data_IF_113001001355
#
_entry.id   IF_113001001355
#
_cell.length_a   1.000
_cell.length_b   1.000
_cell.length_c   1.000
_cell.angle_alpha   90.00
_cell.angle_beta   90.00
_cell.angle_gamma   90.00
#
_symmetry.space_group_name_H-M   'P 1'
#
loop_
_entity.id
_entity.type
_entity.pdbx_description
1 polymer ?
#
# COMPACT_ATOMS: atom_id res chain seq x y z
N UNK A 1 79.18 -57.67 -44.40
CA UNK A 1 79.51 -56.56 -45.71
C UNK A 1 78.41 -55.64 -45.44
N UNK A 2 78.90 -54.23 -44.46
CA UNK A 2 78.77 -52.66 -45.56
C UNK A 2 77.90 -51.92 -45.15
N UNK A 3 77.98 -51.16 -43.78
CA UNK A 3 78.40 -49.86 -44.26
C UNK A 3 77.50 -48.85 -44.18
N UNK A 4 77.14 -47.91 -43.46
CA UNK A 4 77.36 -46.29 -43.19
C UNK A 4 76.40 -45.21 -43.96
N UNK A 5 75.79 -44.58 -43.24
CA UNK A 5 76.19 -43.28 -43.27
C UNK A 5 74.73 -42.59 -41.71
N UNK A 6 75.98 -41.72 -40.98
CA UNK A 6 76.16 -40.58 -40.79
C UNK A 6 75.20 -39.47 -40.72
N UNK A 7 74.82 -38.88 -39.82
CA UNK A 7 75.38 -37.63 -38.76
C UNK A 7 74.75 -36.82 -39.38
N UNK A 8 73.68 -35.65 -38.63
CA UNK A 8 74.29 -35.03 -37.67
C UNK A 8 73.49 -34.08 -36.35
N UNK A 9 74.15 -33.87 -35.86
CA UNK A 9 73.01 -32.90 -34.54
C UNK A 9 73.02 -31.55 -34.86
N UNK A 10 72.03 -30.49 -34.32
CA UNK A 10 72.55 -29.58 -33.83
C UNK A 10 71.31 -28.58 -33.25
N UNK A 11 71.02 -28.20 -32.53
CA UNK A 11 70.43 -27.39 -31.35
C UNK A 11 70.45 -25.73 -32.11
N UNK A 12 70.12 -25.22 -32.04
CA UNK A 12 70.43 -23.34 -32.01
C UNK A 12 68.89 -23.13 -31.92
N UNK A 13 68.13 -21.85 -31.11
CA UNK A 13 67.78 -20.71 -30.69
C UNK A 13 67.11 -19.79 -31.40
N UNK A 14 65.77 -19.87 -30.39
CA UNK A 14 64.73 -18.50 -30.30
C UNK A 14 65.62 -17.06 -31.20
N UNK A 15 65.43 -16.64 -32.20
CA UNK A 15 65.27 -14.92 -32.32
C UNK A 15 63.96 -14.73 -32.60
N UNK A 16 63.83 -13.63 -31.77
CA UNK A 16 62.37 -12.77 -31.75
C UNK A 16 62.65 -11.78 -32.69
N UNK A 17 61.40 -11.90 -33.64
CA UNK A 17 61.13 -11.20 -34.86
C UNK A 17 60.26 -9.91 -33.76
N UNK A 18 61.30 -8.80 -33.67
CA UNK A 18 60.10 -7.39 -33.00
C UNK A 18 60.17 -6.84 -34.53
N UNK A 19 59.27 -6.81 -35.26
CA UNK A 19 58.45 -5.91 -36.19
C UNK A 19 57.29 -5.28 -35.89
N UNK A 20 57.45 -4.19 -35.48
CA UNK A 20 56.26 -3.48 -35.19
C UNK A 20 55.34 -3.07 -35.83
N UNK A 21 53.94 -3.84 -36.32
CA UNK A 21 52.55 -3.16 -37.47
C UNK A 21 52.15 -2.30 -36.41
N UNK A 22 53.00 -1.15 -36.92
CA UNK A 22 51.94 0.00 -36.26
C UNK A 22 50.62 0.23 -37.46
N UNK A 23 49.56 -0.42 -36.55
CA UNK A 23 48.49 -0.55 -37.13
C UNK A 23 47.48 0.87 -37.09
N UNK A 24 48.05 1.48 -37.84
CA UNK A 24 47.49 3.10 -38.49
C UNK A 24 45.52 2.76 -37.84
N UNK A 25 45.10 3.43 -36.72
CA UNK A 25 43.89 3.97 -36.49
C UNK A 25 42.85 4.88 -37.20
N UNK A 26 42.51 4.69 -38.66
CA UNK A 26 41.35 5.59 -39.24
C UNK A 26 40.58 5.88 -38.72
N UNK A 27 40.21 6.78 -38.39
CA UNK A 27 39.37 7.71 -37.86
C UNK A 27 38.45 8.65 -38.72
N UNK A 28 36.99 7.18 -38.58
CA UNK A 28 35.81 7.28 -39.19
C UNK A 28 35.12 8.35 -38.53
N UNK A 29 34.83 9.54 -39.13
CA UNK A 29 34.00 10.31 -38.85
C UNK A 29 32.62 9.53 -38.97
N UNK A 30 32.00 9.79 -37.72
CA UNK A 30 30.44 9.33 -37.83
C UNK A 30 29.76 10.56 -38.19
N UNK A 31 28.97 10.03 -38.94
CA UNK A 31 27.98 11.02 -39.95
C UNK A 31 26.73 11.43 -38.47
N UNK A 32 27.03 12.98 -38.31
CA UNK A 32 25.88 12.61 -37.65
C UNK A 32 24.16 12.60 -38.07
N UNK A 33 23.54 12.04 -38.08
CA UNK A 33 22.65 11.65 -38.62
C UNK A 33 21.29 13.02 -37.93
N UNK A 34 21.24 13.62 -38.92
CA UNK A 34 20.04 15.05 -38.08
C UNK A 34 18.77 14.25 -38.24
N UNK A 35 18.69 13.96 -36.94
CA UNK A 35 16.87 13.64 -36.37
C UNK A 35 16.06 14.64 -37.10
N UNK A 36 15.75 14.57 -38.58
CA UNK A 36 14.53 15.36 -38.34
C UNK A 36 13.35 14.55 -37.66
N UNK A 37 13.07 15.19 -36.56
CA UNK A 37 11.80 14.99 -35.92
C UNK A 37 10.22 15.14 -36.73
N UNK A 38 9.71 13.93 -37.41
CA UNK A 38 8.45 14.05 -38.00
C UNK A 38 7.86 15.09 -36.92
N UNK A 39 7.11 16.43 -38.10
CA UNK A 39 6.03 17.05 -37.25
C UNK A 39 4.63 16.08 -36.86
N UNK A 40 4.43 15.76 -35.66
CA UNK A 40 3.39 14.93 -35.34
C UNK A 40 1.89 15.81 -35.97
N UNK A 41 1.47 15.88 -36.81
CA UNK A 41 0.43 15.83 -37.11
C UNK A 41 -1.07 15.32 -36.13
N UNK A 42 -1.17 15.98 -35.60
CA UNK A 42 -1.93 15.79 -34.73
C UNK A 42 -3.52 15.02 -35.38
N UNK A 43 -3.31 14.11 -35.14
CA UNK A 43 -5.14 13.44 -35.19
C UNK A 43 -5.90 13.35 -33.95
N UNK A 44 -6.43 14.62 -34.74
CA UNK A 44 -7.85 14.89 -33.84
C UNK A 44 -8.91 12.94 -33.66
N UNK A 45 -8.70 12.53 -32.51
CA UNK A 45 -9.69 11.69 -32.85
C UNK A 45 -10.98 12.00 -32.31
N UNK A 46 -11.91 12.68 -33.03
CA UNK A 46 -13.70 13.03 -33.08
C UNK A 46 -13.35 11.85 -31.91
N UNK A 47 -14.23 11.56 -31.12
CA UNK A 47 -15.22 10.75 -30.54
C UNK A 47 -16.35 10.70 -31.08
N UNK A 48 -16.78 9.55 -31.75
CA UNK A 48 -18.25 9.50 -32.17
C UNK A 48 -19.25 9.42 -30.68
N UNK A 49 -19.87 10.22 -30.19
CA UNK A 49 -20.62 9.59 -29.54
C UNK A 49 -21.64 8.82 -30.12
N UNK A 50 -21.72 7.18 -29.46
CA UNK A 50 -22.52 6.45 -30.45
C UNK A 50 -24.06 6.68 -29.53
N UNK A 51 -25.35 6.93 -30.03
CA UNK A 51 -26.19 6.50 -29.07
C UNK A 51 -26.55 5.54 -28.34
N UNK A 52 -26.64 5.71 -27.38
CA UNK A 52 -26.93 4.44 -26.11
C UNK A 52 -28.60 3.57 -27.20
N UNK A 53 -27.70 2.48 -27.65
CA UNK A 53 -28.79 1.31 -27.71
C UNK A 53 -29.11 0.87 -26.75
N UNK A 54 -30.36 1.17 -26.18
CA UNK A 54 -31.10 0.34 -25.27
C UNK A 54 -31.16 -1.02 -26.45
N UNK A 55 -30.52 -1.60 -25.03
CA UNK A 55 -29.99 -2.98 -25.49
C UNK A 55 -31.33 -3.87 -24.93
N UNK A 56 -32.27 -4.54 -25.31
CA UNK A 56 -32.97 -5.47 -25.17
C UNK A 56 -33.10 -5.82 -23.95
N UNK A 57 -33.87 -6.18 -23.72
CA UNK A 57 -33.51 -6.80 -21.70
C UNK A 57 -33.27 -8.33 -22.39
N UNK A 58 -32.64 -9.30 -21.74
CA UNK A 58 -32.24 -10.58 -21.91
C UNK A 58 -33.31 -11.28 -21.58
N UNK A 59 -33.87 -12.70 -21.59
CA UNK A 59 -35.18 -13.53 -21.42
C UNK A 59 -35.03 -13.74 -19.73
N UNK A 60 -33.78 -13.26 -19.04
CA UNK A 60 -34.27 -13.13 -17.50
C UNK A 60 -33.27 -12.27 -16.91
N UNK A 61 -33.59 -10.93 -17.59
CA UNK A 61 -33.19 -9.78 -17.27
C UNK A 61 -34.23 -8.88 -16.37
N UNK A 62 -35.21 -9.28 -16.49
CA UNK A 62 -36.24 -8.23 -15.47
C UNK A 62 -36.10 -9.28 -14.06
N UNK A 63 -36.14 -7.86 -13.44
CA UNK A 63 -36.03 -7.96 -11.70
C UNK A 63 -37.24 -9.10 -11.54
N UNK A 64 -37.50 -10.28 -11.03
CA UNK A 64 -39.06 -10.57 -10.24
C UNK A 64 -39.39 -10.27 -9.80
N UNK A 65 -40.91 -9.73 -10.03
CA UNK A 65 -42.10 -9.36 -9.24
C UNK A 65 -41.93 -9.09 -7.63
N UNK A 66 -42.56 -8.57 -6.84
CA UNK A 66 -42.56 -8.51 -5.36
C UNK A 66 -43.78 -9.75 -4.71
N UNK A 67 -43.35 -10.46 -3.96
CA UNK A 67 -44.04 -11.58 -3.22
C UNK A 67 -45.82 -11.17 -2.75
N UNK A 68 -45.92 -10.01 -2.50
CA UNK A 68 -47.35 -9.26 -2.88
C UNK A 68 -47.90 -8.79 -3.91
N UNK A 69 -47.43 -8.46 -5.23
CA UNK A 69 -47.68 -8.16 -6.36
C UNK A 69 -47.97 -9.61 -7.26
N UNK A 70 -46.76 -10.39 -6.66
CA UNK A 70 -47.46 -12.07 -7.67
C UNK A 70 -48.58 -12.58 -7.21
N UNK A 71 -48.41 -12.81 -5.20
CA UNK A 71 -49.81 -13.12 -5.13
C UNK A 71 -51.33 -12.57 -5.36
N UNK A 72 -51.07 -10.99 -5.75
CA UNK A 72 -52.41 -9.74 -6.36
C UNK A 72 -52.75 -10.59 -7.29
N UNK A 73 -51.88 -10.76 -8.54
CA UNK A 73 -52.14 -11.14 -9.52
C UNK A 73 -52.71 -12.86 -9.82
N UNK A 74 -51.86 -13.43 -8.94
CA UNK A 74 -52.60 -15.14 -8.92
C UNK A 74 -53.86 -14.86 -8.13
N UNK A 75 -54.22 -14.40 -6.88
CA UNK A 75 -55.94 -13.84 -6.75
C UNK A 75 -56.72 -12.95 -8.09
N UNK A 76 -55.80 -12.59 -8.75
CA UNK A 76 -56.85 -11.72 -9.62
C UNK A 76 -57.35 -13.02 -10.84
N UNK A 77 -56.22 -13.89 -11.19
CA UNK A 77 -56.51 -15.07 -11.71
C UNK A 77 -57.43 -16.32 -11.56
N UNK A 78 -57.09 -16.26 -9.77
CA UNK A 78 -57.97 -17.63 -9.66
C UNK A 78 -59.68 -17.01 -9.22
N UNK A 79 -59.81 -15.74 -9.52
CA UNK A 79 -61.18 -15.04 -9.14
C UNK A 79 -61.16 -14.76 -7.04
N UNK A 80 -60.22 -14.63 -6.51
CA UNK A 80 -59.93 -14.06 -5.21
C UNK A 80 -59.81 -12.36 -5.27
N UNK A 81 -60.27 -12.03 -4.17
CA UNK A 81 -59.63 -10.88 -3.85
C UNK A 81 -58.52 -10.89 -3.10
N UNK A 82 -57.10 -10.14 -3.99
CA UNK A 82 -55.96 -10.26 -3.44
C UNK A 82 -55.51 -9.34 -2.43
N UNK A 83 -54.43 -9.25 -1.49
CA UNK A 83 -54.36 -8.20 -0.97
C UNK A 83 -53.85 -6.89 -1.37
N UNK A 84 -54.63 -6.03 -0.36
CA UNK A 84 -54.67 -4.80 -1.15
C UNK A 84 -52.77 -3.62 -0.95
N UNK A 85 -52.83 -3.28 -2.33
CA UNK A 85 -51.10 -2.91 -2.60
C UNK A 85 -51.14 -1.72 -1.76
N UNK A 86 -51.75 -0.95 -1.76
CA UNK A 86 -51.78 0.22 -0.89
C UNK A 86 -51.69 0.47 0.30
N UNK A 87 -51.97 -0.85 1.02
CA UNK A 87 -52.30 -0.79 2.60
C UNK A 87 -51.58 -2.66 2.97
N UNK A 88 -50.83 -1.97 3.47
CA UNK A 88 -49.91 -3.74 4.00
C UNK A 88 -51.12 -3.69 5.41
N UNK A 89 -51.40 -5.39 5.20
CA UNK A 89 -51.94 -6.05 6.27
C UNK A 89 -50.96 -5.82 7.58
N UNK A 90 -51.66 -5.70 8.58
CA UNK A 90 -51.46 -5.72 9.81
C UNK A 90 -50.52 -7.08 10.35
N UNK A 91 -49.43 -7.03 10.60
CA UNK A 91 -48.63 -7.91 10.89
C UNK A 91 -49.27 -8.89 11.87
N UNK A 92 -49.78 -8.51 12.58
CA UNK A 92 -51.14 -9.25 13.57
C UNK A 92 -52.21 -9.92 13.35
N UNK A 93 -52.64 -9.59 11.70
CA UNK A 93 -53.69 -10.30 11.91
C UNK A 93 -53.37 -11.57 11.05
N UNK A 94 -51.93 -11.39 10.14
CA UNK A 94 -51.28 -12.61 9.45
C UNK A 94 -51.07 -13.72 10.47
N UNK A 95 -50.13 -13.18 11.83
CA UNK A 95 -49.93 -13.59 12.45
C UNK A 95 -51.11 -14.62 13.70
N UNK A 96 -52.28 -14.15 13.21
CA UNK A 96 -53.40 -14.84 13.90
C UNK A 96 -53.70 -15.85 12.79
N UNK A 97 -53.90 -15.44 11.83
CA UNK A 97 -54.44 -16.81 10.96
C UNK A 97 -53.47 -17.82 10.41
N UNK A 98 -52.11 -17.84 10.65
CA UNK A 98 -51.18 -18.34 10.44
C UNK A 98 -50.31 -19.16 12.08
N UNK A 99 -51.43 -20.18 12.16
CA UNK A 99 -50.72 -21.20 13.36
C UNK A 99 -49.48 -21.64 13.45
N UNK A 100 -49.19 -21.52 12.50
CA UNK A 100 -46.98 -22.19 12.52
C UNK A 100 -46.44 -21.14 12.77
N UNK A 101 -46.68 -19.80 12.11
CA UNK A 101 -46.35 -18.59 12.94
C UNK A 101 -46.15 -17.66 14.41
N UNK A 102 -46.99 -18.90 14.70
CA UNK A 102 -47.34 -18.13 16.02
C UNK A 102 -46.69 -18.99 16.93
N UNK A 103 -46.57 -20.47 16.38
CA UNK A 103 -45.26 -21.24 17.21
C UNK A 103 -43.81 -20.49 17.72
N UNK A 104 -43.08 -19.92 16.77
CA UNK A 104 -42.34 -19.41 16.27
C UNK A 104 -42.03 -17.91 16.70
N UNK A 105 -43.22 -17.52 17.00
CA UNK A 105 -42.97 -15.83 17.27
C UNK A 105 -42.45 -15.79 18.56
N UNK A 106 -41.78 -14.32 19.18
CA UNK A 106 -41.18 -14.20 20.36
C UNK A 106 -41.86 -13.62 20.79
N UNK A 107 -42.14 -13.73 22.49
CA UNK A 107 -43.04 -14.08 23.47
C UNK A 107 -43.49 -12.97 23.34
N UNK A 108 -43.13 -11.46 23.17
CA UNK A 108 -43.52 -10.45 23.22
C UNK A 108 -44.72 -10.05 22.71
N UNK A 109 -44.71 -10.89 21.28
CA UNK A 109 -45.90 -11.12 20.36
C UNK A 109 -46.81 -11.84 20.67
N UNK A 110 -46.57 -12.99 21.33
CA UNK A 110 -47.20 -14.09 21.95
C UNK A 110 -48.58 -12.96 22.91
N UNK A 111 -47.56 -12.34 24.05
CA UNK A 111 -48.54 -11.98 25.10
C UNK A 111 -49.67 -11.08 24.64
N UNK A 112 -48.95 -9.88 23.58
CA UNK A 112 -49.82 -8.95 22.79
C UNK A 112 -51.13 -9.42 22.60
N UNK A 113 -51.29 -10.67 21.92
CA UNK A 113 -52.28 -11.15 20.87
C UNK A 113 -52.86 -11.93 22.25
N UNK A 114 -52.33 -12.76 23.25
CA UNK A 114 -53.24 -12.88 24.42
C UNK A 114 -53.91 -12.18 25.12
N UNK A 115 -53.18 -11.12 24.78
CA UNK A 115 -54.63 -9.65 25.95
C UNK A 115 -55.58 -9.21 25.55
N UNK A 116 -55.61 -9.51 24.43
CA UNK A 116 -57.34 -8.93 23.55
C UNK A 116 -56.97 -7.65 23.44
N UNK A 117 -55.96 -6.71 22.78
CA UNK A 117 -55.94 -5.71 22.89
C UNK A 117 -56.31 -4.87 21.36
N UNK A 118 -57.61 -4.46 21.18
CA UNK A 118 -57.79 -3.74 20.16
C UNK A 118 -56.88 -2.60 19.94
N UNK A 119 -56.54 -2.53 18.52
CA UNK A 119 -55.65 -1.10 19.02
C UNK A 119 -56.96 0.22 18.21
N UNK A 120 -56.50 1.25 18.36
CA UNK A 120 -57.13 2.42 17.60
C UNK A 120 -56.42 2.41 16.45
N UNK A 121 -57.92 2.71 15.27
CA UNK A 121 -56.90 3.24 14.07
C UNK A 121 -55.90 4.40 13.74
N UNK A 122 -55.30 3.55 12.71
CA UNK A 122 -54.23 4.96 12.13
C UNK A 122 -54.17 6.49 11.96
N UNK A 123 -54.18 7.22 13.05
CA UNK A 123 -54.31 8.97 12.83
C UNK A 123 -52.97 8.72 11.56
N UNK A 124 -52.95 9.25 10.60
CA UNK A 124 -52.21 9.91 10.11
C UNK A 124 -51.91 11.75 10.17
N UNK A 125 -50.71 11.33 11.20
CA UNK A 125 -49.71 12.46 11.40
C UNK A 125 -49.08 11.95 11.92
N UNK A 126 -47.85 11.79 11.40
CA UNK A 126 -46.86 12.11 12.98
C UNK A 126 -45.24 13.12 12.18
N UNK A 127 -45.26 14.05 12.88
CA UNK A 127 -44.82 15.33 12.22
C UNK A 127 -43.20 14.61 12.39
N UNK A 128 -42.62 14.30 11.22
CA UNK A 128 -41.22 13.97 11.60
C UNK A 128 -40.15 14.90 11.74
N UNK A 129 -39.87 15.68 12.51
CA UNK A 129 -38.61 16.52 13.04
C UNK A 129 -37.16 16.36 12.00
N UNK A 130 -37.42 16.85 11.14
CA UNK A 130 -36.15 17.05 10.22
C UNK A 130 -35.68 18.81 10.60
N UNK A 131 -34.79 18.94 11.47
CA UNK A 131 -34.14 20.05 12.25
C UNK A 131 -32.82 19.84 11.23
N UNK A 132 -32.74 19.51 9.86
CA UNK A 132 -31.39 20.96 8.94
C UNK A 132 -30.78 22.07 10.02
N UNK A 133 -30.17 22.62 10.63
CA UNK A 133 -29.64 23.33 11.18
C UNK A 133 -28.89 24.20 9.76
N UNK A 134 -29.38 24.76 9.00
CA UNK A 134 -28.43 25.96 8.13
C UNK A 134 -28.45 27.18 9.19
N UNK A 135 -26.70 27.00 8.98
CA UNK A 135 -25.96 28.33 9.45
C UNK A 135 -26.07 29.84 8.47
N UNK A 136 -26.53 30.13 9.01
CA UNK A 136 -26.47 32.01 9.08
C UNK A 136 -27.06 33.15 10.03
N UNK A 137 -26.52 34.11 10.44
CA UNK A 137 -26.68 35.73 10.60
C UNK A 137 -27.80 35.45 11.87
N UNK A 138 -27.47 35.93 13.23
CA UNK A 138 -28.10 36.96 13.98
C UNK A 138 -27.02 37.86 14.49
N UNK A 139 -27.08 39.23 14.20
CA UNK A 139 -26.41 40.06 15.03
C UNK A 139 -27.59 41.10 15.25
N UNK A 140 -27.07 41.31 17.07
CA UNK A 140 -27.94 43.01 16.92
C UNK A 140 -28.55 42.80 18.25
N UNK A 141 -28.85 43.42 19.10
CA UNK A 141 -29.64 44.19 20.23
C UNK A 141 -30.78 43.22 20.88
N UNK A 142 -30.89 43.18 22.27
CA UNK A 142 -30.60 44.20 23.29
C UNK A 142 -30.56 43.55 24.61
N UNK A 143 -30.00 44.12 25.87
CA UNK A 143 -29.95 44.27 27.22
C UNK A 143 -30.45 43.19 28.07
N UNK A 144 -29.67 42.92 28.64
CA UNK A 144 -29.79 43.05 30.37
C UNK A 144 -30.72 42.02 31.32
N UNK A 145 -30.18 41.19 31.54
CA UNK A 145 -30.35 40.56 33.35
C UNK A 145 -29.55 39.63 34.04
N UNK A 146 -29.36 39.84 35.48
CA UNK A 146 -28.52 39.95 35.89
C UNK A 146 -27.92 38.17 36.93
N UNK A 147 -28.01 37.29 36.32
CA UNK A 147 -27.56 36.07 36.75
C UNK A 147 -26.47 35.22 36.30
N UNK A 148 -25.50 35.99 35.74
CA UNK A 148 -24.09 35.65 35.02
C UNK A 148 -22.92 35.83 35.53
N UNK A 149 -22.50 35.89 36.68
CA UNK A 149 -21.57 36.50 37.67
C UNK A 149 -20.79 34.60 38.54
N UNK A 150 -21.96 34.14 38.53
CA UNK A 150 -21.36 32.99 39.68
C UNK A 150 -21.13 31.38 38.81
N UNK A 151 -20.76 31.74 37.26
CA UNK A 151 -20.55 30.70 36.11
C UNK A 151 -19.41 30.65 36.36
N UNK A 152 -18.34 31.95 36.28
CA UNK A 152 -17.04 31.97 35.94
C UNK A 152 -16.22 32.23 37.23
N UNK A 153 -16.77 31.99 38.43
CA UNK A 153 -16.19 31.16 39.25
C UNK A 153 -15.72 30.02 39.56
N UNK A 154 -15.96 29.04 38.86
CA UNK A 154 -15.73 27.60 38.99
C UNK A 154 -14.75 27.26 37.96
N UNK A 155 -14.38 28.12 37.16
CA UNK A 155 -13.56 27.84 36.02
C UNK A 155 -11.94 28.37 36.18
N UNK A 156 -11.54 28.53 37.77
CA UNK A 156 -10.19 28.68 38.46
C UNK A 156 -9.95 27.65 39.24
N UNK A 157 -9.54 26.48 38.89
CA UNK A 157 -8.85 25.67 39.96
C UNK A 157 -7.84 25.36 38.52
N UNK A 158 -6.41 25.42 39.19
CA UNK A 158 -5.60 24.42 38.21
C UNK A 158 -4.52 25.03 36.63
N UNK A 159 -4.57 26.11 36.45
CA UNK A 159 -4.14 26.72 35.58
C UNK A 159 -2.49 27.13 36.20
N UNK A 160 -1.57 25.72 36.68
CA UNK A 160 -0.12 26.26 37.05
C UNK A 160 0.32 27.03 35.95
N UNK A 161 0.95 28.12 36.20
CA UNK A 161 1.91 29.29 35.29
C UNK A 161 2.95 28.44 34.86
N UNK A 162 2.72 28.96 33.23
CA UNK A 162 3.61 29.15 32.44
C UNK A 162 3.56 30.79 32.01
N UNK A 163 3.80 31.10 32.76
CA UNK A 163 3.88 32.68 32.17
C UNK A 163 4.33 32.54 31.28
N UNK A 164 4.19 32.79 30.13
CA UNK A 164 4.68 33.70 29.01
C UNK A 164 4.85 35.30 28.75
N UNK A 165 6.03 35.98 28.96
CA UNK A 165 6.19 37.09 30.07
C UNK A 165 5.45 38.04 28.55
N UNK A 166 4.59 38.68 28.28
CA UNK A 166 3.63 39.40 27.27
C UNK A 166 4.75 40.33 27.27
N UNK A 167 5.92 40.27 26.46
CA UNK A 167 6.79 41.23 26.42
C UNK A 167 6.52 42.85 25.27
N UNK A 168 6.28 43.97 25.77
CA UNK A 168 6.19 44.37 24.73
C UNK A 168 6.57 44.59 23.21
N UNK A 169 6.09 44.78 22.48
CA UNK A 169 5.79 44.93 20.81
C UNK A 169 7.20 45.53 20.62
N UNK A 170 8.28 46.15 21.28
CA UNK A 170 8.77 47.10 20.60
C UNK A 170 9.47 46.42 19.30
N UNK A 171 9.02 47.37 18.19
CA UNK A 171 9.18 46.83 17.14
C UNK A 171 10.52 47.66 16.72
N UNK A 172 11.48 46.83 16.58
CA UNK A 172 12.60 47.49 16.08
C UNK A 172 12.15 46.47 14.66
N UNK A 173 12.62 46.96 13.71
CA UNK A 173 12.37 46.96 12.01
C UNK A 173 13.09 45.35 11.78
N UNK A 174 12.93 44.25 12.87
CA UNK A 174 13.41 43.12 12.39
C UNK A 174 12.57 42.61 10.60
N UNK A 175 13.00 42.61 9.35
CA UNK A 175 12.49 42.25 8.56
C UNK A 175 11.35 41.22 7.92
N UNK A 176 10.85 40.33 9.63
CA UNK A 176 9.39 39.44 9.31
C UNK A 176 8.23 40.03 10.18
N UNK A 177 7.00 39.60 9.39
CA UNK A 177 6.22 39.70 10.04
C UNK A 177 6.08 38.96 11.23
N UNK A 178 6.25 37.54 11.17
CA UNK A 178 6.20 36.69 12.10
C UNK A 178 7.32 35.96 12.31
N UNK A 179 7.81 35.69 13.42
CA UNK A 179 8.78 35.35 13.79
C UNK A 179 10.05 34.07 12.97
N UNK A 180 11.13 34.39 13.01
CA UNK A 180 11.79 33.38 12.35
C UNK A 180 11.75 32.08 12.87
N UNK A 181 11.56 30.81 12.03
CA UNK A 181 12.19 29.60 12.37
C UNK A 181 13.26 29.24 13.19
N UNK A 182 13.19 28.10 13.70
CA UNK A 182 14.71 27.92 14.23
C UNK A 182 15.13 26.54 13.43
N UNK A 183 16.59 26.89 13.01
CA UNK A 183 17.34 26.38 12.10
C UNK A 183 18.38 25.33 13.00
N UNK A 184 18.41 24.41 12.35
CA UNK A 184 18.13 23.73 11.20
C UNK A 184 16.77 23.35 11.01
N UNK A 185 16.48 23.42 10.03
CA UNK A 185 14.87 22.89 9.79
C UNK A 185 14.67 20.94 9.90
N UNK A 186 13.95 20.60 10.35
CA UNK A 186 13.45 19.14 10.17
C UNK A 186 13.92 18.87 9.07
N UNK A 187 14.14 17.09 8.66
CA UNK A 187 14.36 17.01 7.66
C UNK A 187 13.18 16.38 6.23
N UNK A 188 11.45 16.55 7.15
CA UNK A 188 10.71 16.10 6.68
C UNK A 188 10.15 17.79 6.21
N UNK A 189 10.64 18.85 6.40
CA UNK A 189 9.84 20.19 6.07
C UNK A 189 10.71 20.22 4.52
N UNK A 190 11.55 19.65 4.28
CA UNK A 190 12.27 19.44 2.87
C UNK A 190 10.95 18.73 1.61
N UNK A 191 10.54 19.79 0.73
CA UNK A 191 9.61 19.36 -0.29
C UNK A 191 9.92 17.72 -0.91
N UNK A 192 11.30 18.00 -1.38
CA UNK A 192 11.46 16.48 -2.25
C UNK A 192 11.38 15.87 -1.18
N UNK A 193 12.40 15.95 0.45
CA UNK A 193 11.90 14.80 1.52
C UNK A 193 11.10 14.97 2.49
N UNK A 194 9.91 15.13 1.80
CA UNK A 194 8.22 15.54 2.50
C UNK A 194 8.12 14.30 3.07
N UNK A 195 8.04 12.86 2.74
CA UNK A 195 7.95 11.76 3.01
C UNK A 195 8.99 10.74 4.02
N UNK A 196 9.24 10.22 4.99
CA UNK A 196 10.20 9.23 5.31
C UNK A 196 10.71 8.02 3.92
N UNK A 197 11.99 8.25 3.96
CA UNK A 197 13.07 7.38 3.18
C UNK A 197 12.26 5.77 2.94
N UNK A 198 12.01 5.76 3.61
CA UNK A 198 11.51 4.05 3.43
C UNK A 198 10.32 4.11 2.45
N UNK A 199 8.94 4.91 3.26
CA UNK A 199 8.42 4.93 2.07
C UNK A 199 8.77 5.45 0.91
N UNK A 200 9.06 6.41 0.63
CA UNK A 200 9.27 7.23 -0.71
C UNK A 200 10.35 6.33 -1.44
N UNK A 201 10.86 5.47 -0.90
CA UNK A 201 11.72 4.74 -1.78
C UNK A 201 10.67 3.47 -2.36
N UNK A 202 9.64 2.67 -1.25
CA UNK A 202 8.80 1.24 -1.96
C UNK A 202 7.97 2.12 -3.01
N UNK A 203 7.27 3.37 -2.72
CA UNK A 203 6.27 4.18 -3.53
C UNK A 203 7.30 4.09 -4.77
N UNK A 204 7.92 4.17 -4.94
CA UNK A 204 8.56 4.54 -6.27
C UNK A 204 9.20 3.29 -7.05
N UNK A 205 9.39 2.13 -6.26
CA UNK A 205 9.13 1.00 -6.65
C UNK A 205 8.09 0.33 -6.63
N UNK A 206 7.02 0.29 -6.52
CA UNK A 206 5.99 0.52 -6.82
C UNK A 206 5.40 0.84 -8.04
N UNK A 207 5.83 1.66 -8.58
CA UNK A 207 5.44 2.68 -9.49
C UNK A 207 5.74 1.76 -10.82
N UNK A 208 4.58 2.12 -11.76
CA UNK A 208 5.04 1.69 -13.30
C UNK A 208 4.26 2.49 -14.00
N UNK A 209 4.87 2.53 -15.01
CA UNK A 209 4.65 3.39 -16.11
C UNK A 209 4.79 4.80 -15.46
N UNK A 210 5.82 5.28 -14.79
CA UNK A 210 5.25 6.96 -14.29
C UNK A 210 4.38 7.37 -13.51
N UNK A 211 3.34 6.36 -13.27
CA UNK A 211 1.64 6.50 -12.42
C UNK A 211 2.29 6.71 -10.75
N UNK A 212 2.68 7.90 -10.24
CA UNK A 212 3.00 7.58 -9.12
C UNK A 212 1.87 8.21 -8.09
N UNK A 213 1.07 9.05 -8.26
CA UNK A 213 -0.21 8.68 -8.17
C UNK A 213 -1.07 7.66 -7.37
N UNK A 214 -0.95 6.85 -8.48
CA UNK A 214 -1.17 5.57 -7.99
C UNK A 214 -0.61 4.73 -7.11
N UNK A 215 1.05 4.49 -7.58
CA UNK A 215 1.35 4.51 -6.35
C UNK A 215 1.44 4.85 -4.71
N UNK A 216 1.87 6.09 -5.05
CA UNK A 216 1.22 6.70 -3.48
C UNK A 216 -0.38 6.73 -3.01
N UNK A 217 -1.30 6.63 -3.64
CA UNK A 217 -2.73 5.58 -3.46
C UNK A 217 -2.86 4.31 -3.01
N UNK A 218 -1.85 3.15 -3.34
CA UNK A 218 -1.84 1.94 -2.85
C UNK A 218 -0.52 1.85 -1.66
N UNK A 219 0.11 2.98 -1.84
CA UNK A 219 0.48 2.96 -0.46
C UNK A 219 0.09 3.69 0.85
N UNK A 220 -0.85 4.65 0.84
CA UNK A 220 -2.11 4.69 1.84
C UNK A 220 -2.83 4.15 2.30
N UNK A 221 -3.13 3.44 1.05
CA UNK A 221 -3.27 2.15 0.54
C UNK A 221 -2.96 1.00 1.90
N UNK A 222 -2.11 0.60 2.17
CA UNK A 222 -1.15 -0.56 3.04
C UNK A 222 -0.80 0.17 4.38
N UNK A 223 -0.39 1.77 4.58
CA UNK A 223 -0.65 1.53 5.93
C UNK A 223 -1.36 2.10 6.64
N UNK A 224 -2.88 1.83 5.88
CA UNK A 224 -4.25 2.34 6.34
C UNK A 224 -4.43 0.77 6.89
N UNK A 225 -4.18 -0.08 6.39
CA UNK A 225 -4.40 -1.61 6.15
C UNK A 225 -3.78 -2.29 7.57
N UNK A 226 -3.07 -1.74 7.59
CA UNK A 226 -1.67 -2.13 8.41
C UNK A 226 -2.22 -1.55 10.10
N UNK A 227 -2.63 -0.34 9.53
CA UNK A 227 -3.39 0.30 11.47
C UNK A 227 -4.56 -0.41 12.05
N UNK A 228 -5.13 -0.95 10.84
CA UNK A 228 -6.58 -1.35 11.32
C UNK A 228 -6.38 -3.01 11.50
N UNK A 229 -5.32 -3.33 11.28
CA UNK A 229 -4.90 -4.70 11.12
C UNK A 229 -4.23 -5.15 12.99
N UNK A 230 -5.01 -6.92 13.02
CA UNK A 230 -4.45 -7.17 14.88
C UNK A 230 -2.85 -6.67 15.12
N UNK A 231 -2.56 -6.89 16.28
CA UNK A 231 -0.92 -6.40 16.72
C UNK A 231 -0.92 -7.80 16.31
N UNK A 232 0.94 -8.20 15.43
CA UNK A 232 1.23 -9.39 15.01
C UNK A 232 1.92 -10.08 16.11
N UNK A 233 2.06 -11.81 15.88
CA UNK A 233 2.75 -12.40 16.27
C UNK A 233 4.26 -13.03 16.50
N UNK A 234 5.08 -12.54 17.68
CA UNK A 234 6.46 -12.47 16.66
C UNK A 234 6.89 -14.14 17.12
N UNK A 235 7.57 -14.63 15.76
CA UNK A 235 8.15 -15.79 16.07
C UNK A 235 9.42 -15.96 16.48
N UNK A 236 9.67 -16.58 17.72
CA UNK A 236 11.64 -16.53 18.51
C UNK A 236 12.27 -17.30 17.02
N UNK A 237 11.67 -18.27 16.31
CA UNK A 237 12.58 -18.84 15.23
C UNK A 237 13.39 -17.45 14.08
N UNK A 238 12.69 -16.39 13.93
CA UNK A 238 13.15 -15.46 13.29
C UNK A 238 12.88 -14.11 13.53
N UNK A 239 13.73 -13.91 14.67
CA UNK A 239 14.41 -12.80 15.34
C UNK A 239 14.32 -11.63 14.78
N UNK A 240 13.34 -10.32 14.24
CA UNK A 240 13.63 -9.27 13.97
C UNK A 240 14.55 -8.61 13.88
N UNK A 241 14.85 -7.31 13.75
CA UNK A 241 15.96 -5.95 14.30
C UNK A 241 16.12 -6.03 15.77
N UNK A 242 17.01 -6.13 16.33
CA UNK A 242 16.90 -5.85 17.83
C UNK A 242 16.79 -4.32 18.59
N UNK A 243 16.26 -3.97 19.34
CA UNK A 243 15.51 -2.80 19.82
C UNK A 243 14.14 -2.69 18.95
N UNK A 244 13.61 -3.75 18.07
CA UNK A 244 12.10 -3.64 17.99
C UNK A 244 11.16 -3.27 18.76
N UNK A 245 10.68 -2.54 18.87
CA UNK A 245 9.47 -2.07 19.68
C UNK A 245 8.43 -3.28 19.67
N UNK A 246 8.32 -3.30 21.19
CA UNK A 246 6.40 -4.73 20.98
C UNK A 246 5.79 -4.60 20.06
N UNK A 247 4.87 -5.36 19.36
CA UNK A 247 3.95 -5.92 18.98
C UNK A 247 2.74 -4.89 18.94
N UNK A 248 2.49 -4.50 20.18
CA UNK A 248 1.22 -3.26 19.97
C UNK A 248 1.40 -2.69 19.72
N UNK A 249 3.18 -1.73 19.86
CA UNK A 249 2.89 -0.31 18.99
C UNK A 249 2.36 -0.12 17.47
N UNK A 250 3.20 -1.05 16.92
CA UNK A 250 3.19 -1.62 15.34
C UNK A 250 1.96 -1.27 14.86
N UNK A 251 0.50 -1.58 14.87
CA UNK A 251 -0.36 -0.64 14.17
C UNK A 251 -1.03 0.34 14.45
N UNK A 252 -0.28 1.23 15.28
CA UNK A 252 -0.73 2.60 15.91
C UNK A 252 0.47 3.33 14.84
N UNK A 253 2.10 2.56 14.61
CA UNK A 253 3.33 3.12 13.81
C UNK A 253 3.23 2.56 12.52
N UNK A 254 1.94 2.78 11.78
CA UNK A 254 2.39 1.39 10.49
C UNK A 254 3.53 2.47 9.43
N UNK A 255 4.47 3.00 9.74
CA UNK A 255 5.59 3.08 8.73
C UNK A 255 6.70 2.82 9.66
N UNK A 256 6.29 2.95 10.91
CA UNK A 256 7.54 1.72 11.70
C UNK A 256 7.02 0.62 11.45
N UNK A 257 6.20 0.20 11.38
CA UNK A 257 5.73 -1.09 11.16
C UNK A 257 6.44 -1.31 9.65
N UNK A 258 6.35 -0.80 8.74
CA UNK A 258 6.80 -0.97 7.69
C UNK A 258 8.04 -1.25 7.52
N UNK A 259 8.71 -0.13 8.27
CA UNK A 259 10.06 0.26 8.72
C UNK A 259 11.18 -1.54 8.69
N UNK A 260 10.45 -1.73 9.85
CA UNK A 260 10.97 -2.86 10.63
C UNK A 260 10.53 -4.43 10.13
N UNK A 261 9.80 -4.37 9.61
CA UNK A 261 9.22 -5.39 8.34
C UNK A 261 10.57 -5.58 7.03
N UNK A 262 11.01 -4.71 6.75
CA UNK A 262 11.99 -4.65 5.31
C UNK A 262 12.88 -4.78 5.71
N UNK A 263 13.75 -3.65 7.02
CA UNK A 263 14.66 -3.97 7.13
C UNK A 263 15.31 -5.29 7.93
N UNK A 264 14.37 -6.25 8.62
CA UNK A 264 14.32 -7.57 9.22
C UNK A 264 14.95 -8.41 7.89
N UNK A 265 14.38 -8.32 6.81
CA UNK A 265 14.40 -9.70 5.36
C UNK A 265 15.66 -8.85 4.73
N UNK A 266 16.42 -7.50 4.94
CA UNK A 266 17.07 -6.89 4.08
C UNK A 266 18.39 -7.68 4.46
N UNK A 267 19.15 -8.02 3.20
CA UNK A 267 20.13 -8.97 3.13
C UNK A 267 21.50 -8.33 3.37
N UNK A 268 22.24 -8.25 4.10
CA UNK A 268 23.66 -7.70 4.43
C UNK A 268 24.29 -7.54 3.46
N UNK A 269 24.33 -8.63 2.59
CA UNK A 269 25.41 -9.04 1.17
C UNK A 269 24.91 -9.00 0.41
N UNK A 270 25.12 -8.96 -0.92
CA UNK A 270 24.62 -9.61 -2.23
C UNK A 270 25.87 -10.74 -3.12
N UNK A 271 26.32 -11.38 -3.41
CA UNK A 271 26.99 -12.14 -4.27
C UNK A 271 27.14 -11.49 -5.65
N UNK A 272 28.76 -11.10 -5.86
CA UNK A 272 29.34 -11.01 -7.12
C UNK A 272 29.63 -12.18 -7.86
N UNK A 273 29.54 -12.04 -8.39
CA UNK A 273 30.03 -13.03 -9.50
C UNK A 273 31.15 -12.57 -10.70
N UNK A 274 32.41 -13.22 -9.89
CA UNK A 274 33.90 -12.89 -10.86
C UNK A 274 34.17 -13.98 -11.74
N UNK A 275 34.01 -13.65 -12.92
CA UNK A 275 34.21 -14.63 -14.28
C UNK A 275 35.49 -14.71 -14.50
N UNK A 276 36.27 -15.83 -14.31
CA UNK A 276 38.03 -16.70 -14.90
C UNK A 276 38.49 -16.93 -13.62
N UNK A 277 38.07 -16.35 -12.61
CA UNK A 277 38.89 -15.93 -10.97
C UNK A 277 38.49 -17.56 -10.52
N UNK A 278 38.19 -18.45 -10.75
CA UNK A 278 38.05 -19.76 -10.09
C UNK A 278 38.87 -20.91 -11.11
N UNK A 279 39.36 -20.58 -12.12
CA UNK A 279 39.61 -21.76 -13.13
C UNK A 279 38.75 -22.17 -13.96
N UNK A 280 39.57 -22.54 -15.03
CA UNK A 280 38.69 -23.62 -16.61
C UNK A 280 37.63 -22.86 -16.79
N UNK A 281 37.17 -21.25 -16.75
CA UNK A 281 36.39 -20.23 -17.12
C UNK A 281 35.40 -20.12 -16.45
N UNK A 282 35.37 -21.02 -14.94
CA UNK A 282 34.49 -20.61 -13.81
C UNK A 282 34.08 -19.24 -13.23
N UNK A 283 33.24 -19.00 -12.90
CA UNK A 283 33.02 -17.81 -12.38
C UNK A 283 33.22 -18.23 -10.45
N UNK A 284 33.84 -17.42 -9.88
CA UNK A 284 33.84 -17.16 -8.56
C UNK A 284 32.65 -16.52 -7.62
N UNK A 285 32.09 -16.84 -7.08
CA UNK A 285 31.23 -15.94 -5.86
C UNK A 285 31.83 -15.12 -5.00
N UNK A 286 31.69 -14.14 -4.85
CA UNK A 286 32.33 -13.00 -4.16
C UNK A 286 31.15 -12.58 -3.44
N UNK A 287 31.22 -12.59 -2.08
CA UNK A 287 30.47 -11.96 -1.06
C UNK A 287 30.79 -10.45 -0.95
N UNK A 288 30.00 -9.28 -1.27
CA UNK A 288 29.86 -8.38 -1.19
C UNK A 288 29.11 -7.37 -0.19
N UNK A 289 29.46 -6.26 0.96
CA UNK A 289 28.29 -6.11 1.35
C UNK A 289 27.35 -5.33 1.02
N UNK A 290 26.81 -4.37 1.09
CA UNK A 290 25.10 -3.46 0.99
C UNK A 290 24.96 -2.49 1.50
N UNK A 291 24.75 -1.01 1.13
CA UNK A 291 24.59 -0.33 1.26
C UNK A 291 23.20 -0.15 2.12
N UNK A 292 22.86 0.48 3.22
CA UNK A 292 21.37 0.41 3.71
C UNK A 292 20.04 0.81 2.38
N UNK A 293 20.12 1.40 1.54
CA UNK A 293 19.32 1.77 0.33
C UNK A 293 19.33 0.78 -0.66
N UNK A 294 20.37 0.01 -1.07
CA UNK A 294 20.64 -1.13 -1.82
C UNK A 294 19.75 -2.65 -1.18
N UNK A 295 20.32 -2.46 0.49
CA UNK A 295 19.45 -3.72 1.52
C UNK A 295 17.77 -3.52 1.20
N UNK A 296 17.44 -2.19 1.09
CA UNK A 296 16.02 -2.24 1.15
C UNK A 296 15.46 -2.43 0.22
N UNK A 297 16.02 -2.34 -1.18
CA UNK A 297 15.37 -2.27 -2.10
C UNK A 297 15.41 -3.70 -2.34
N UNK A 298 16.42 -4.81 -2.58
CA UNK A 298 16.50 -5.98 -2.30
C UNK A 298 15.51 -6.54 -1.71
N UNK A 299 15.09 -6.23 -0.53
CA UNK A 299 13.79 -6.32 0.44
C UNK A 299 12.33 -6.06 -0.23
N UNK A 300 12.68 -4.65 -0.79
CA UNK A 300 11.06 -4.65 -1.19
C UNK A 300 11.22 -5.73 -2.88
N UNK A 301 12.02 -5.71 -3.55
CA UNK A 301 11.89 -6.53 -4.57
C UNK A 301 11.02 -8.14 -4.67
N UNK A 302 11.58 -8.55 -3.21
CA UNK A 302 11.09 -9.80 -3.05
C UNK A 302 9.78 -9.68 -2.43
N UNK A 303 9.07 -8.96 -1.79
CA UNK A 303 8.31 -8.58 -1.28
C UNK A 303 6.96 -8.08 -2.00
N UNK A 304 7.35 -7.60 -3.08
CA UNK A 304 6.44 -7.14 -4.07
C UNK A 304 6.45 -8.10 -4.92
N UNK A 305 7.41 -9.60 -5.12
CA UNK A 305 7.88 -10.57 -6.08
C UNK A 305 6.54 -11.46 -5.35
N UNK A 306 6.39 -11.77 -3.70
CA UNK A 306 5.72 -12.48 -2.59
C UNK A 306 4.33 -12.07 -2.86
N UNK A 307 4.07 -10.88 -3.11
CA UNK A 307 2.79 -10.25 -2.77
C UNK A 307 1.99 -10.66 -4.49
N UNK A 308 3.00 -10.42 -5.57
CA UNK A 308 2.36 -10.35 -6.55
C UNK A 308 1.75 -11.88 -6.96
N UNK A 309 2.78 -13.09 -6.62
CA UNK A 309 2.21 -14.49 -6.72
C UNK A 309 1.27 -14.81 -5.51
N UNK A 310 1.13 -13.93 -4.91
CA UNK A 310 -0.66 -14.03 -4.11
C UNK A 310 -1.96 -14.06 -4.70
N UNK A 311 -3.10 -15.22 -4.24
CA UNK A 311 -4.24 -14.76 -4.82
C UNK A 311 -4.86 -13.92 -4.26
N UNK A 312 -5.84 -13.42 -5.32
CA UNK A 312 -6.56 -12.41 -5.01
C UNK A 312 -7.75 -12.71 -3.92
N UNK A 313 -8.10 -12.29 -3.01
CA UNK A 313 -9.43 -12.34 -2.22
C UNK A 313 -10.45 -12.35 -2.46
N UNK A 314 -10.42 -10.89 -3.41
CA UNK A 314 -12.03 -10.43 -4.22
C UNK A 314 -11.09 -9.30 -4.71
N UNK A 315 -12.22 -8.67 -5.32
CA UNK A 315 -12.41 -7.44 -6.45
C UNK A 315 -12.10 -6.07 -6.13
N UNK A 316 -11.16 -5.16 -6.66
CA UNK A 316 -11.44 -3.95 -6.43
C UNK A 316 -9.78 -3.08 -7.00
N UNK A 317 -9.82 -2.11 -6.68
CA UNK A 317 -8.48 -1.15 -7.40
C UNK A 317 -7.81 -1.22 -6.16
N UNK A 318 -7.86 -1.69 -4.59
CA UNK A 318 -6.87 -1.87 -3.38
C UNK A 318 -6.28 -3.04 -3.46
N UNK A 319 -6.67 -4.07 -4.00
CA UNK A 319 -6.18 -5.39 -3.84
C UNK A 319 -5.02 -6.24 -4.32
N UNK A 320 -4.39 -5.31 -4.97
CA UNK A 320 -2.51 -5.59 -5.00
C UNK A 320 -1.93 -4.73 -3.90
N UNK A 321 -2.63 -3.57 -3.38
CA UNK A 321 -2.00 -3.10 -2.06
C UNK A 321 -2.19 -3.91 -0.99
N UNK A 322 -3.69 -4.44 -0.64
CA UNK A 322 -3.98 -5.53 0.39
C UNK A 322 -3.19 -6.83 0.21
N UNK A 323 -2.71 -7.26 -0.59
CA UNK A 323 -1.61 -8.27 -0.96
C UNK A 323 -0.40 -7.87 -0.26
N UNK A 324 0.01 -7.04 -0.70
CA UNK A 324 1.60 -6.22 0.07
C UNK A 324 1.04 -6.12 1.51
N UNK A 325 0.31 -5.41 1.99
CA UNK A 325 -0.07 -5.48 3.72
C UNK A 325 0.23 -6.31 3.87
N UNK A 326 -0.40 -7.60 4.08
CA UNK A 326 -0.48 -8.72 4.27
C UNK A 326 0.86 -9.77 3.98
N UNK A 327 1.68 -9.23 2.98
CA UNK A 327 2.85 -9.59 2.49
C UNK A 327 3.95 -9.48 4.03
N UNK A 328 3.38 -7.95 4.62
CA UNK A 328 4.68 -7.41 5.57
C UNK A 328 3.77 -7.85 7.07
N UNK A 329 2.92 -8.45 7.39
CA UNK A 329 1.90 -9.13 8.05
C UNK A 329 3.06 -10.11 8.42
N UNK A 330 2.57 -11.38 7.36
CA UNK A 330 3.22 -12.14 7.51
C UNK A 330 5.03 -12.36 7.73
N UNK A 331 5.56 -11.34 7.10
CA UNK A 331 7.05 -11.02 7.64
C UNK A 331 7.22 -10.69 8.99
N UNK A 332 6.60 -10.06 9.43
CA UNK A 332 6.87 -9.84 11.28
C UNK A 332 6.06 -11.43 12.19
N UNK A 333 5.70 -11.88 11.34
CA UNK A 333 5.19 -12.95 12.31
C UNK A 333 6.09 -14.09 11.50
N UNK A 334 7.06 -13.77 11.26
CA UNK A 334 8.27 -14.91 10.09
C UNK A 334 7.26 -16.11 9.66
N UNK A 335 6.45 -16.00 8.97
CA UNK A 335 5.85 -16.69 7.88
C UNK A 335 5.50 -16.74 6.49
N UNK A 336 6.73 -15.54 5.94
CA UNK A 336 7.02 -15.14 4.87
C UNK A 336 7.81 -16.01 4.06
N UNK A 337 7.74 -16.24 2.47
CA UNK A 337 8.73 -17.04 1.49
C UNK A 337 10.39 -15.99 1.22
N UNK A 338 10.02 -15.02 1.88
CA UNK A 338 11.00 -13.80 1.84
C UNK A 338 12.50 -13.79 3.33
N UNK A 339 11.74 -14.60 3.80
CA UNK A 339 13.22 -15.29 5.05
C UNK A 339 13.62 -16.67 4.56
N UNK A 340 13.36 -17.15 3.51
CA UNK A 340 13.87 -18.27 2.84
C UNK A 340 14.47 -17.98 1.75
N UNK A 341 14.20 -16.84 1.02
CA UNK A 341 15.46 -16.22 0.27
C UNK A 341 16.50 -15.15 0.90
N UNK A 342 16.78 -14.54 1.84
CA UNK A 342 17.25 -14.00 2.58
C UNK A 342 18.20 -15.02 3.37
N UNK A 343 17.70 -16.07 3.79
CA UNK A 343 18.70 -17.07 4.47
C UNK A 343 19.49 -18.05 3.39
N UNK A 344 19.00 -17.87 2.55
CA UNK A 344 19.60 -18.63 0.82
C UNK A 344 20.86 -17.68 0.22
N UNK A 345 20.73 -16.71 0.54
CA UNK A 345 22.06 -15.28 -0.08
C UNK A 345 22.98 -15.38 1.26
N UNK A 346 22.29 -15.32 2.95
CA UNK A 346 23.01 -15.85 3.46
C UNK A 346 24.07 -17.17 3.50
N UNK A 347 23.73 -18.21 4.12
CA UNK A 347 23.97 -19.59 3.79
C UNK A 347 25.26 -19.52 2.47
N UNK A 348 24.63 -19.24 1.07
CA UNK A 348 26.00 -19.24 -0.39
C UNK A 348 27.09 -18.20 0.54
N UNK A 349 26.38 -16.91 0.49
CA UNK A 349 28.10 -16.05 1.10
C UNK A 349 28.67 -16.20 2.57
N UNK A 350 27.82 -17.09 2.90
CA UNK A 350 29.13 -17.94 4.28
C UNK A 350 30.01 -18.86 3.73
N UNK A 351 29.19 -19.76 3.17
CA UNK A 351 30.23 -20.96 2.06
C UNK A 351 31.13 -20.41 1.22
N UNK A 352 30.69 -18.99 0.47
CA UNK A 352 31.26 -18.09 -0.29
C UNK A 352 32.64 -17.27 -0.11
N UNK A 353 32.85 -17.10 1.16
CA UNK A 353 33.65 -16.36 2.56
C UNK A 353 34.86 -16.15 2.49
N UNK A 354 35.80 -17.48 1.88
CA UNK A 354 37.24 -17.49 1.36
C UNK A 354 37.14 -16.83 0.63
N UNK A 355 36.69 -16.51 -0.39
CA UNK A 355 36.83 -16.50 -2.40
C UNK A 355 36.80 -14.98 -1.65
N UNK A 356 36.92 -13.86 -0.35
CA UNK A 356 37.17 -12.51 -0.45
C UNK A 356 38.78 -12.35 -0.82
N UNK A 357 39.50 -12.89 -0.38
CA UNK A 357 40.92 -12.95 -0.50
C UNK A 357 41.47 -12.69 -1.98
N UNK A 358 40.30 -13.43 -3.48
CA UNK A 358 40.68 -13.45 -4.24
C UNK A 358 40.87 -11.51 -4.97
N UNK A 359 42.39 -11.04 -4.96
CA UNK A 359 42.48 -10.30 -5.85
C UNK A 359 43.34 -8.99 -4.56
N UNK A 360 43.92 -9.84 -3.18
CA UNK A 360 44.68 -8.77 -2.80
C UNK A 360 45.72 -9.66 -2.39
N UNK A 361 46.29 -10.75 -3.37
CA UNK A 361 47.28 -11.72 -3.90
C UNK A 361 46.61 -11.06 -5.19
N UNK A 362 47.56 -10.03 -5.39
CA UNK A 362 47.72 -9.32 -6.73
C UNK A 362 48.33 -10.35 -7.62
N UNK A 363 48.26 -10.25 -8.78
CA UNK A 363 49.30 -10.76 -10.28
C UNK A 363 50.59 -10.81 -9.51
N UNK A 364 50.36 -11.74 -9.09
CA UNK A 364 52.49 -12.43 -9.30
C UNK A 364 52.56 -13.62 -9.86
N UNK A 365 52.15 -13.31 -11.43
CA UNK A 365 53.09 -14.14 -12.31
C UNK A 365 53.14 -13.46 -13.68
#
# INVERSE_FOLDING_TARGET
MERITSDDKVNTHSTMSLFATSRALAFRPRAIASIQSPIAASWRRNYATDPKQSGGAGPNMHQQEHISEEAAKMAKIQGGQGPDLEMGTPVQELLEEDKEAQKNAPQVLKDSIKAGAQHPKPSQTRSFSTSARSRQEELSTSNESPFDEAIVANTNFGASELAVPATPVTTTPTGHKFGLPTLPLPSNAHKDYRYDPVVRQFTNLMMQHGKLSVAQRNMSTILTHLRTQSPPNYNPSRPLLPGAPPPSHLPLNPVLYLTLAVDSIAPLLRIRSQRGAAGGGVALQIPVPLGLRQRRRTAFEWILDAASKRKSRGSGRDMFALRVAEEIVAIIEGRSSAWEKRTGIHKIATTARSNLTFGKTGLRR
#
